data_IF_750344573812
#
_entry.id   IF_750344573812
#
_cell.length_a   1.000
_cell.length_b   1.000
_cell.length_c   1.000
_cell.angle_alpha   90.00
_cell.angle_beta   90.00
_cell.angle_gamma   90.00
#
_symmetry.space_group_name_H-M   'P 1'
#
loop_
_entity.id
_entity.type
_entity.pdbx_description
1 polymer ?
#
# COMPACT_ATOMS: atom_id res chain seq x y z
N UNK A 1 -1.89 -79.00 3.67
CA UNK A 1 -2.45 -77.89 2.83
C UNK A 1 -1.75 -76.56 3.94
N UNK A 2 -0.80 -75.74 4.03
CA UNK A 2 -0.39 -75.37 3.21
C UNK A 2 1.25 -74.99 3.94
N UNK A 3 2.23 -75.06 3.59
CA UNK A 3 3.57 -74.01 3.59
C UNK A 3 3.61 -73.06 4.91
N UNK A 4 5.31 -72.98 5.00
CA UNK A 4 6.21 -72.11 4.72
C UNK A 4 5.90 -70.76 5.27
N UNK A 5 6.69 -70.16 5.93
CA UNK A 5 8.10 -70.07 6.04
C UNK A 5 9.06 -68.94 6.79
N UNK A 6 9.91 -69.05 6.97
CA UNK A 6 11.00 -68.49 7.88
C UNK A 6 11.85 -67.53 8.10
N UNK A 7 12.36 -66.58 8.79
CA UNK A 7 13.44 -65.57 8.59
C UNK A 7 12.95 -64.31 9.33
N UNK A 8 13.71 -64.27 10.39
CA UNK A 8 15.17 -64.24 10.65
C UNK A 8 15.43 -62.45 9.89
N UNK A 9 15.66 -61.49 11.63
CA UNK A 9 16.86 -60.02 11.65
C UNK A 9 16.94 -59.41 10.21
N UNK A 10 17.04 -58.45 10.72
CA UNK A 10 17.85 -57.06 10.39
C UNK A 10 17.15 -55.87 11.33
N UNK A 11 18.44 -55.67 11.63
CA UNK A 11 18.07 -54.49 13.02
C UNK A 11 18.77 -52.83 11.87
N UNK A 12 17.11 -52.25 12.04
CA UNK A 12 17.15 -50.94 10.85
C UNK A 12 17.92 -49.82 11.28
N UNK A 13 19.44 -49.65 10.84
CA UNK A 13 20.43 -48.99 10.91
C UNK A 13 20.04 -47.81 10.79
N UNK A 14 19.15 -46.69 11.70
CA UNK A 14 19.15 -45.16 11.30
C UNK A 14 20.33 -44.73 11.52
N UNK A 15 20.91 -44.77 10.23
CA UNK A 15 22.52 -43.70 9.62
C UNK A 15 21.84 -42.80 9.53
N UNK A 16 21.57 -41.83 10.17
CA UNK A 16 21.59 -40.29 10.43
C UNK A 16 22.98 -39.83 9.54
N UNK A 17 22.76 -39.00 8.39
CA UNK A 17 23.18 -38.79 7.66
C UNK A 17 23.83 -37.86 8.20
N UNK A 18 25.36 -37.33 7.93
CA UNK A 18 26.49 -36.61 8.69
C UNK A 18 25.85 -35.50 8.00
N UNK A 19 24.91 -34.53 8.50
CA UNK A 19 24.31 -33.34 7.61
C UNK A 19 25.39 -32.29 8.35
N UNK A 20 26.62 -31.69 7.60
CA UNK A 20 27.20 -30.28 7.59
C UNK A 20 28.19 -30.95 6.30
N UNK A 21 27.84 -28.95 5.68
CA UNK A 21 28.83 -29.32 4.69
C UNK A 21 30.59 -28.96 5.24
N UNK A 22 31.35 -29.69 4.40
CA UNK A 22 32.61 -29.24 4.60
C UNK A 22 33.60 -27.81 3.66
N UNK A 23 33.82 -26.67 3.98
CA UNK A 23 34.47 -26.16 2.88
C UNK A 23 35.56 -26.57 2.60
N UNK A 24 36.29 -26.67 1.09
CA UNK A 24 36.83 -26.68 0.89
C UNK A 24 37.87 -25.29 -0.26
N UNK A 25 37.52 -24.24 0.34
CA UNK A 25 38.26 -23.35 0.46
C UNK A 25 40.02 -23.34 0.46
N UNK A 26 40.73 -22.84 -0.22
CA UNK A 26 41.87 -23.01 0.11
C UNK A 26 42.48 -22.26 1.39
N UNK A 27 43.17 -23.15 2.50
CA UNK A 27 43.23 -22.62 4.01
C UNK A 27 41.85 -22.78 4.56
N UNK A 28 41.19 -22.83 4.33
CA UNK A 28 39.70 -22.84 5.24
C UNK A 28 39.75 -24.91 5.77
N UNK A 29 39.83 -24.66 7.06
CA UNK A 29 39.50 -26.11 7.39
C UNK A 29 37.93 -26.61 8.41
N UNK A 30 37.26 -25.44 7.99
CA UNK A 30 35.73 -25.46 8.88
C UNK A 30 35.04 -26.85 7.75
N UNK A 31 33.98 -27.44 8.72
CA UNK A 31 33.62 -28.67 8.65
C UNK A 31 32.73 -28.55 9.25
N UNK A 32 31.66 -29.37 9.02
CA UNK A 32 30.02 -29.48 9.48
C UNK A 32 29.44 -27.92 9.84
N UNK A 33 29.33 -27.19 8.56
CA UNK A 33 28.74 -25.90 8.49
C UNK A 33 27.28 -26.04 7.83
N UNK A 34 26.56 -25.69 8.31
CA UNK A 34 25.11 -25.50 8.22
C UNK A 34 24.87 -24.68 6.83
N UNK A 35 24.57 -23.46 6.55
CA UNK A 35 25.26 -22.66 5.56
C UNK A 35 26.53 -22.69 5.10
N UNK A 36 26.83 -23.09 4.04
CA UNK A 36 28.15 -23.06 3.40
C UNK A 36 28.26 -22.00 2.46
N UNK A 37 27.08 -21.16 1.58
CA UNK A 37 27.27 -19.94 1.45
C UNK A 37 27.62 -18.71 1.97
N UNK A 38 26.90 -18.75 2.94
CA UNK A 38 27.01 -17.80 4.39
C UNK A 38 28.53 -17.88 4.79
N UNK A 39 28.84 -18.73 4.69
CA UNK A 39 30.03 -19.18 5.45
C UNK A 39 31.24 -18.10 4.24
N UNK A 40 30.66 -18.71 2.97
CA UNK A 40 31.73 -18.29 1.98
C UNK A 40 31.94 -16.86 1.67
N UNK A 41 30.58 -16.20 1.41
CA UNK A 41 30.60 -14.72 1.75
C UNK A 41 30.86 -13.96 2.64
N UNK A 42 31.11 -14.52 3.64
CA UNK A 42 31.80 -13.70 5.22
C UNK A 42 33.34 -14.27 5.51
N UNK A 43 33.37 -15.26 4.95
CA UNK A 43 35.06 -16.03 5.24
C UNK A 43 35.77 -15.65 4.19
N UNK A 44 35.39 -15.68 3.42
CA UNK A 44 36.76 -16.02 1.83
C UNK A 44 36.34 -15.09 0.88
N UNK A 45 35.05 -14.19 0.63
CA UNK A 45 34.71 -13.24 -0.14
C UNK A 45 34.36 -12.03 -0.01
N UNK A 46 34.08 -12.12 1.36
CA UNK A 46 34.06 -10.43 1.73
C UNK A 46 35.20 -9.36 1.56
N UNK A 47 35.87 -9.47 2.29
CA UNK A 47 37.86 -9.20 1.48
C UNK A 47 38.32 -9.52 0.94
N UNK A 48 37.87 -10.05 -0.11
CA UNK A 48 38.97 -10.19 -1.26
C UNK A 48 38.34 -9.43 -2.64
N UNK A 49 40.05 -8.29 -3.15
CA UNK A 49 39.74 -7.90 -4.02
C UNK A 49 39.42 -7.82 -5.21
N UNK A 50 40.34 -9.22 -5.59
CA UNK A 50 40.43 -9.88 -6.94
C UNK A 50 39.45 -11.14 -7.58
N UNK A 51 38.37 -11.22 -7.08
CA UNK A 51 36.98 -12.06 -7.10
C UNK A 51 37.71 -13.06 -7.66
N UNK A 52 38.61 -13.93 -7.15
CA UNK A 52 39.24 -15.44 -7.64
C UNK A 52 38.27 -16.31 -6.84
N UNK A 53 38.09 -17.35 -7.28
CA UNK A 53 37.58 -18.65 -6.77
C UNK A 53 38.59 -19.32 -6.04
N UNK A 54 38.93 -19.45 -5.22
CA UNK A 54 40.07 -20.28 -4.10
C UNK A 54 39.57 -22.03 -3.61
N UNK A 55 38.38 -22.26 -4.72
CA UNK A 55 37.92 -23.43 -3.91
C UNK A 55 38.70 -25.13 -4.71
N UNK A 56 38.64 -25.44 -4.02
CA UNK A 56 39.73 -26.85 -4.22
C UNK A 56 38.93 -27.21 -5.30
N UNK A 57 39.45 -28.09 -6.62
CA UNK A 57 38.92 -28.54 -7.51
C UNK A 57 38.20 -27.74 -8.44
N UNK A 58 37.87 -26.43 -8.26
CA UNK A 58 37.51 -25.83 -9.49
C UNK A 58 38.00 -25.84 -10.60
N UNK A 59 37.02 -25.54 -11.94
CA UNK A 59 37.61 -25.48 -13.08
C UNK A 59 37.77 -24.32 -13.30
N UNK A 60 37.78 -23.47 -12.27
CA UNK A 60 37.94 -22.16 -12.51
C UNK A 60 38.67 -21.32 -11.43
N UNK A 61 40.05 -22.00 -11.14
CA UNK A 61 40.99 -22.09 -9.41
C UNK A 61 41.41 -20.60 -9.91
N UNK A 62 41.23 -19.82 -9.28
CA UNK A 62 42.70 -18.71 -9.00
C UNK A 62 42.04 -17.42 -10.24
N UNK A 63 41.06 -17.72 -11.12
CA UNK A 63 40.59 -17.24 -12.17
C UNK A 63 39.92 -15.70 -11.59
N UNK A 64 40.29 -14.57 -11.87
CA UNK A 64 39.69 -13.57 -11.97
C UNK A 64 38.33 -13.32 -12.53
N UNK A 65 37.16 -13.13 -11.71
CA UNK A 65 35.84 -12.45 -12.03
C UNK A 65 35.83 -11.08 -12.50
N UNK A 66 35.14 -10.64 -13.59
CA UNK A 66 34.82 -9.65 -13.94
C UNK A 66 33.88 -8.83 -12.67
N UNK A 67 33.09 -9.36 -11.76
CA UNK A 67 32.74 -8.77 -10.29
C UNK A 67 33.01 -9.49 -9.62
N UNK A 68 32.33 -8.81 -8.13
CA UNK A 68 32.14 -9.29 -7.07
C UNK A 68 30.78 -9.88 -7.15
N UNK A 69 29.88 -9.59 -8.14
CA UNK A 69 28.58 -10.58 -8.18
C UNK A 69 28.92 -12.26 -9.18
N UNK A 70 30.22 -11.77 -9.99
CA UNK A 70 29.83 -12.70 -10.90
C UNK A 70 31.03 -14.46 -9.67
N UNK A 71 31.91 -13.87 -9.15
CA UNK A 71 32.13 -14.60 -7.88
C UNK A 71 31.41 -15.01 -7.30
N UNK A 72 30.16 -14.55 -6.44
CA UNK A 72 29.12 -15.13 -6.04
C UNK A 72 28.48 -16.09 -6.64
N UNK A 73 28.25 -15.63 -7.89
CA UNK A 73 27.11 -16.56 -8.35
C UNK A 73 27.72 -18.12 -8.80
N UNK A 74 29.39 -17.88 -9.14
CA UNK A 74 29.87 -18.67 -9.70
C UNK A 74 30.04 -19.80 -8.72
N UNK A 75 30.11 -19.27 -6.96
CA UNK A 75 30.44 -19.85 -5.62
C UNK A 75 29.75 -21.01 -5.27
N UNK A 76 28.41 -20.41 -5.63
CA UNK A 76 27.28 -21.63 -5.73
C UNK A 76 26.76 -22.85 -6.09
N UNK A 77 27.92 -22.90 -7.41
CA UNK A 77 27.76 -23.92 -8.01
C UNK A 77 28.63 -25.10 -7.47
N UNK A 78 29.32 -25.04 -6.81
CA UNK A 78 30.19 -26.03 -5.51
C UNK A 78 29.16 -26.22 -4.14
N UNK A 79 28.25 -25.64 -4.02
CA UNK A 79 27.30 -25.90 -3.12
C UNK A 79 26.10 -27.19 -3.38
N UNK A 80 26.35 -28.27 -2.78
CA UNK A 80 25.57 -29.46 -3.90
C UNK A 80 24.14 -29.82 -3.18
N UNK A 81 23.38 -28.42 -2.98
CA UNK A 81 22.07 -28.66 -2.89
C UNK A 81 21.37 -26.93 -3.52
N UNK A 82 22.15 -26.06 -3.22
CA UNK A 82 22.30 -24.66 -3.87
C UNK A 82 21.19 -25.42 -5.42
N UNK A 83 21.98 -25.99 -6.20
CA UNK A 83 21.91 -25.53 -7.62
C UNK A 83 20.61 -26.70 -7.94
N UNK A 84 20.55 -27.75 -6.96
CA UNK A 84 19.42 -28.65 -7.26
C UNK A 84 17.99 -28.28 -6.38
N UNK A 85 17.95 -27.44 -7.65
CA UNK A 85 15.90 -26.97 -7.59
C UNK A 85 15.22 -27.93 -6.99
N UNK A 86 14.59 -28.45 -5.78
CA UNK A 86 13.71 -28.76 -5.65
C UNK A 86 12.68 -27.54 -5.50
N UNK A 87 11.88 -27.31 -6.83
CA UNK A 87 10.64 -26.36 -6.76
C UNK A 87 9.84 -25.87 -5.93
N UNK A 88 9.58 -24.91 -4.82
CA UNK A 88 8.96 -24.39 -4.52
C UNK A 88 9.63 -22.87 -4.52
N UNK A 89 8.84 -22.42 -6.05
CA UNK A 89 9.66 -21.03 -6.27
C UNK A 89 8.55 -20.49 -5.43
N UNK A 90 9.88 -19.32 -4.85
CA UNK A 90 9.38 -18.83 -3.58
C UNK A 90 8.79 -17.96 -4.74
N UNK A 91 6.77 -17.67 -4.33
CA UNK A 91 6.18 -17.02 -4.69
C UNK A 91 6.19 -15.69 -3.76
N UNK A 92 5.71 -14.82 -4.81
CA UNK A 92 5.53 -13.41 -3.49
C UNK A 92 3.83 -13.04 -3.88
N UNK A 93 3.16 -13.35 -2.71
CA UNK A 93 1.78 -13.34 -2.58
C UNK A 93 1.62 -11.75 -2.15
N UNK A 94 0.62 -11.16 -2.85
CA UNK A 94 0.07 -9.50 -2.00
C UNK A 94 -0.77 -10.18 -0.62
N UNK A 95 -0.78 -9.37 -0.21
CA UNK A 95 -1.56 -9.55 1.35
C UNK A 95 -3.34 -9.02 0.70
N UNK A 96 -3.26 -7.89 -0.25
CA UNK A 96 -4.57 -7.30 -0.48
C UNK A 96 -5.32 -8.01 -1.52
N UNK A 97 -4.45 -8.45 -2.43
CA UNK A 97 -5.51 -8.87 -3.67
C UNK A 97 -5.24 -10.49 -3.86
N UNK A 98 -4.44 -11.04 -2.92
CA UNK A 98 -3.60 -12.47 -2.80
C UNK A 98 -3.13 -13.19 -4.13
N UNK A 99 -2.64 -12.37 -4.94
CA UNK A 99 -2.21 -12.85 -6.33
C UNK A 99 -1.18 -13.04 -6.04
N UNK A 100 -0.20 -14.37 -6.64
CA UNK A 100 0.89 -14.40 -6.36
C UNK A 100 2.12 -13.69 -7.74
N UNK A 101 3.24 -13.89 -7.54
CA UNK A 101 4.09 -13.76 -8.38
C UNK A 101 5.59 -14.12 -8.45
N UNK A 102 5.91 -14.92 -9.18
CA UNK A 102 6.78 -15.86 -9.72
C UNK A 102 8.39 -14.83 -9.46
N UNK A 103 8.37 -13.44 -9.49
CA UNK A 103 9.62 -12.47 -9.13
C UNK A 103 8.80 -11.32 -8.57
N UNK A 104 9.88 -10.99 -7.46
CA UNK A 104 9.74 -9.66 -6.12
C UNK A 104 10.02 -8.68 -6.87
N UNK A 105 10.45 -8.30 -8.41
CA UNK A 105 10.01 -6.99 -8.93
C UNK A 105 8.74 -6.84 -9.47
N UNK A 106 8.19 -7.75 -9.95
CA UNK A 106 7.09 -7.55 -10.50
C UNK A 106 5.92 -7.42 -9.33
N UNK A 107 5.97 -7.99 -8.04
CA UNK A 107 5.33 -8.09 -6.82
C UNK A 107 5.72 -6.69 -6.06
N UNK A 108 6.50 -5.77 -6.18
CA UNK A 108 6.96 -4.17 -5.66
C UNK A 108 6.21 -3.56 -6.60
N UNK A 109 6.22 -3.51 -7.84
CA UNK A 109 5.97 -2.85 -8.80
C UNK A 109 3.82 -3.03 -8.97
N UNK A 110 3.78 -3.94 -8.14
CA UNK A 110 2.12 -4.69 -8.29
C UNK A 110 1.65 -3.91 -6.60
N UNK A 111 2.51 -4.09 -5.69
CA UNK A 111 2.00 -3.55 -4.29
C UNK A 111 2.61 -2.10 -4.43
N UNK A 112 2.74 -1.12 -5.08
CA UNK A 112 3.03 0.19 -5.38
C UNK A 112 1.29 0.71 -5.74
N UNK A 113 0.65 -0.13 -6.63
CA UNK A 113 -0.51 0.40 -7.13
C UNK A 113 -1.18 0.18 -6.01
N UNK A 114 -1.18 -0.69 -4.95
CA UNK A 114 -2.61 -0.49 -4.12
C UNK A 114 -2.23 1.07 -2.94
N UNK A 115 -0.79 0.85 -2.80
CA UNK A 115 -0.47 2.22 -2.11
C UNK A 115 -1.26 3.26 -3.21
N UNK A 116 -1.16 3.79 -3.96
CA UNK A 116 -1.21 4.99 -4.95
C UNK A 116 -2.96 4.63 -5.34
N UNK A 117 -3.78 4.03 -4.97
CA UNK A 117 -5.18 3.39 -4.83
C UNK A 117 -5.68 4.00 -3.65
N UNK A 118 -5.39 3.51 -2.43
CA UNK A 118 -5.49 3.82 -1.09
C UNK A 118 -5.38 5.52 -0.97
N UNK A 119 -4.01 6.20 -1.41
CA UNK A 119 -3.75 7.72 -1.40
C UNK A 119 -5.06 8.38 -2.36
N UNK A 120 -5.24 7.78 -3.59
CA UNK A 120 -6.81 8.67 -4.19
C UNK A 120 -7.80 8.24 -3.48
N UNK A 121 -8.16 6.91 -2.82
CA UNK A 121 -9.30 7.28 -1.95
C UNK A 121 -9.58 7.98 -0.74
N UNK A 122 -8.10 8.04 -0.21
CA UNK A 122 -8.41 9.61 1.26
C UNK A 122 -8.07 10.59 0.42
N UNK A 123 -7.90 11.09 -0.97
CA UNK A 123 -8.21 12.23 -0.77
C UNK A 123 -9.85 12.59 -1.66
N UNK A 124 -10.30 11.45 -2.36
CA UNK A 124 -11.21 11.78 -2.69
C UNK A 124 -12.49 11.41 -1.60
N UNK A 125 -12.17 10.93 -0.46
CA UNK A 125 -12.67 10.62 0.87
C UNK A 125 -12.99 12.79 1.47
N UNK A 126 -11.18 13.37 1.53
CA UNK A 126 -11.41 14.83 1.80
C UNK A 126 -12.12 15.55 1.17
N UNK A 127 -12.44 15.55 -0.33
CA UNK A 127 -12.98 15.94 -1.47
C UNK A 127 -14.60 15.83 -1.21
N UNK A 128 -14.72 14.90 -0.97
CA UNK A 128 -16.42 14.15 -0.65
C UNK A 128 -16.62 15.56 0.80
N UNK A 129 -15.97 15.04 1.92
CA UNK A 129 -16.23 15.71 3.02
C UNK A 129 -16.60 17.65 2.91
N UNK A 130 -15.33 18.01 2.28
CA UNK A 130 -14.92 18.99 1.87
C UNK A 130 -16.39 19.94 0.87
N UNK A 131 -17.30 19.00 -0.01
CA UNK A 131 -18.15 19.36 -0.81
C UNK A 131 -19.47 18.96 -0.11
N UNK A 132 -19.93 18.58 1.37
CA UNK A 132 -20.36 18.37 2.28
C UNK A 132 -20.67 19.23 2.78
N UNK A 133 -19.61 19.64 3.26
CA UNK A 133 -19.70 21.24 4.09
C UNK A 133 -20.25 22.00 3.59
N UNK A 134 -19.63 22.43 2.09
CA UNK A 134 -20.07 23.21 1.30
C UNK A 134 -21.47 23.73 1.04
N UNK A 135 -22.28 22.24 1.14
CA UNK A 135 -23.35 22.21 0.78
C UNK A 135 -24.63 22.77 1.26
N UNK A 136 -23.89 22.00 3.12
CA UNK A 136 -24.62 22.59 4.04
C UNK A 136 -24.32 24.03 4.48
N UNK A 137 -23.66 24.52 4.04
CA UNK A 137 -23.37 26.29 4.05
C UNK A 137 -24.15 26.74 3.12
N UNK A 138 -24.28 26.70 1.91
CA UNK A 138 -25.36 26.89 0.83
C UNK A 138 -27.20 26.88 1.36
N UNK A 139 -27.11 25.54 1.95
CA UNK A 139 -28.52 25.15 2.57
C UNK A 139 -28.83 26.43 3.41
N UNK A 140 -28.39 26.40 4.36
CA UNK A 140 -28.13 27.44 5.39
C UNK A 140 -28.53 29.03 4.95
N UNK A 141 -27.51 29.13 3.55
CA UNK A 141 -27.66 30.48 3.05
C UNK A 141 -28.75 30.58 2.65
N UNK A 142 -29.42 29.29 2.21
CA UNK A 142 -31.03 29.46 0.99
C UNK A 142 -32.30 29.83 2.26
N UNK A 143 -31.91 28.90 3.72
CA UNK A 143 -33.21 28.93 4.31
C UNK A 143 -33.00 30.51 4.99
N UNK A 144 -31.87 31.04 5.44
CA UNK A 144 -32.11 32.53 5.26
C UNK A 144 -32.54 33.07 4.59
N UNK A 145 -32.23 33.27 3.40
CA UNK A 145 -32.58 34.39 2.51
C UNK A 145 -34.20 33.59 2.14
N UNK A 146 -34.75 32.63 2.36
CA UNK A 146 -36.10 32.53 2.60
C UNK A 146 -36.91 32.70 3.48
N UNK A 147 -36.32 33.16 5.02
CA UNK A 147 -36.88 33.78 5.55
C UNK A 147 -36.71 35.20 5.80
N UNK A 148 -36.09 35.42 4.97
CA UNK A 148 -35.86 37.36 4.20
C UNK A 148 -36.85 37.64 3.61
N UNK A 149 -36.75 36.92 2.90
CA UNK A 149 -38.15 36.74 1.49
C UNK A 149 -39.34 36.80 2.41
N UNK A 150 -39.36 36.15 2.93
CA UNK A 150 -40.88 35.89 3.85
C UNK A 150 -41.26 36.84 4.95
N UNK A 151 -39.76 37.55 5.52
CA UNK A 151 -40.70 38.80 6.60
C UNK A 151 -40.69 40.10 5.50
N UNK A 152 -39.89 40.35 4.53
CA UNK A 152 -40.27 41.56 3.91
C UNK A 152 -41.35 41.06 2.41
N UNK A 153 -42.25 40.51 2.58
CA UNK A 153 -43.47 40.27 2.07
C UNK A 153 -44.40 40.50 3.46
N UNK A 154 -44.22 39.98 4.25
CA UNK A 154 -45.18 40.60 5.27
C UNK A 154 -45.31 42.27 5.58
N UNK A 155 -44.32 42.86 5.91
CA UNK A 155 -43.87 44.34 5.85
C UNK A 155 -44.28 44.70 4.98
N UNK A 156 -44.29 44.44 3.52
CA UNK A 156 -45.29 44.89 2.19
C UNK A 156 -46.72 44.75 2.60
N UNK A 157 -47.38 43.84 3.17
CA UNK A 157 -48.79 43.54 3.34
C UNK A 157 -49.27 44.24 4.12
N UNK A 158 -48.37 44.77 5.11
CA UNK A 158 -49.08 45.83 6.42
C UNK A 158 -48.76 46.88 5.95
N UNK A 159 -47.98 47.34 5.06
CA UNK A 159 -47.74 48.53 4.65
C UNK A 159 -48.86 48.81 3.76
N UNK A 160 -49.13 48.09 2.49
CA UNK A 160 -50.32 48.05 1.65
C UNK A 160 -51.40 48.31 2.79
N UNK A 161 -51.63 47.76 4.02
CA UNK A 161 -52.72 47.78 4.72
C UNK A 161 -52.95 48.96 4.97
N UNK A 162 -52.08 49.35 5.55
CA UNK A 162 -51.91 51.20 6.12
C UNK A 162 -52.64 51.83 5.50
N UNK A 163 -51.85 51.83 3.50
CA UNK A 163 -52.01 52.62 3.10
C UNK A 163 -53.78 52.22 2.63
N UNK A 164 -54.02 51.74 2.29
CA UNK A 164 -55.62 51.41 2.18
C UNK A 164 -55.94 51.98 2.98
N UNK A 165 -55.88 52.16 4.31
CA UNK A 165 -56.85 52.77 5.47
C UNK A 165 -56.60 54.28 5.12
N UNK A 166 -55.46 54.73 4.90
CA UNK A 166 -55.16 56.15 4.80
C UNK A 166 -56.28 56.63 3.91
N UNK A 167 -55.84 55.85 2.47
CA UNK A 167 -56.62 56.41 1.38
C UNK A 167 -58.14 56.08 1.61
N UNK A 168 -58.80 55.24 2.24
CA UNK A 168 -60.02 55.27 2.82
C UNK A 168 -60.55 56.69 3.74
N UNK A 169 -59.80 56.95 4.52
CA UNK A 169 -60.05 57.76 5.44
C UNK A 169 -60.17 59.70 4.52
N UNK A 170 -59.23 59.49 3.51
CA UNK A 170 -59.31 60.74 2.31
C UNK A 170 -60.43 60.64 1.67
N UNK A 171 -60.97 59.01 1.20
CA UNK A 171 -62.00 59.53 0.64
C UNK A 171 -63.44 59.89 1.00
N UNK A 172 -63.52 59.78 1.96
CA UNK A 172 -64.70 59.88 3.10
C UNK A 172 -65.26 61.17 3.85
N UNK A 173 -64.04 61.91 3.22
CA UNK A 173 -64.01 63.10 3.85
C UNK A 173 -63.45 63.83 5.06
N UNK A 174 -63.30 62.46 5.65
CA UNK A 174 -62.49 62.66 6.68
C UNK A 174 -60.76 63.06 7.01
N UNK A 175 -60.82 63.89 6.00
CA UNK A 175 -59.29 63.92 5.64
C UNK A 175 -58.46 64.47 7.25
N UNK A 176 -57.65 64.00 7.81
CA UNK A 176 -56.89 64.41 8.64
C UNK A 176 -56.16 65.37 8.36
N UNK A 177 -55.15 65.66 7.20
CA UNK A 177 -54.70 66.62 6.57
C UNK A 177 -55.02 67.78 5.82
N UNK A 178 -56.75 68.23 6.17
CA UNK A 178 -57.74 69.37 5.45
C UNK A 178 -56.93 70.73 6.78
N UNK A 179 -56.20 70.75 7.80
CA UNK A 179 -55.90 71.38 8.42
C UNK A 179 -54.39 72.48 7.80
N UNK A 180 -53.82 72.35 6.73
CA UNK A 180 -52.79 72.77 5.98
C UNK A 180 -52.45 73.11 5.10
N UNK A 181 -53.50 73.08 4.01
CA UNK A 181 -53.00 73.81 2.78
C UNK A 181 -53.06 74.98 2.67
N UNK A 182 -51.93 75.85 2.65
CA UNK A 182 -51.24 76.82 1.25
C UNK A 182 -50.44 76.53 1.35
N UNK A 183 -50.71 76.03 -0.31
CA UNK A 183 -49.64 75.67 -1.15
C UNK A 183 -50.03 76.90 -1.95
N UNK A 184 -49.53 78.25 -1.91
CA UNK A 184 -49.67 79.26 -2.66
C UNK A 184 -48.42 78.95 -3.60
N UNK A 185 -48.17 79.00 -5.03
CA UNK A 185 -47.84 78.83 -6.23
C UNK A 185 -46.74 79.37 -5.93
#
# INVERSE_FOLDING_TARGET
MDSEDQSSLDTNKNKLPPQGYTCKWEGCSEQNIDDLFTHLKICHLNLQTEYKCMWTGCQKYNEANVSKGGVYSHCRTHIPNLTKKESTEKTWTCQICKMEFTSMSIYYRHKKKHSILEKKEENDILRISALSRLLEAHKKDTEELRRNIYEKNMNIKFLNGEILEIIKKYVKGTNIYDGNNTWEQ
#
